data_IF_175114854817
#
_entry.id   IF_175114854817
#
_cell.length_a   1.000
_cell.length_b   1.000
_cell.length_c   1.000
_cell.angle_alpha   90.00
_cell.angle_beta   90.00
_cell.angle_gamma   90.00
#
_symmetry.space_group_name_H-M   'P 1'
#
loop_
_entity.id
_entity.type
_entity.pdbx_description
1 polymer ?
#
# COMPACT_ATOMS: atom_id res chain seq x y z
N UNK A 1 -19.80 32.31 -3.71
CA UNK A 1 -19.75 30.90 -3.93
C UNK A 1 -21.19 30.54 -3.32
N UNK A 2 -22.23 30.25 -4.17
CA UNK A 2 -23.15 29.67 -3.91
C UNK A 2 -23.30 28.23 -3.80
N UNK A 3 -23.10 27.22 -2.49
CA UNK A 3 -23.16 26.07 -2.77
C UNK A 3 -25.03 25.92 -2.78
N UNK A 4 -25.30 25.20 -3.90
CA UNK A 4 -26.18 24.90 -4.29
C UNK A 4 -27.37 24.47 -3.47
N UNK A 5 -28.89 25.02 -3.63
CA UNK A 5 -30.16 24.54 -3.16
C UNK A 5 -29.93 22.87 -4.20
N UNK A 6 -30.25 22.04 -3.16
CA UNK A 6 -30.53 20.60 -3.49
C UNK A 6 -32.39 20.63 -5.26
N UNK A 7 -31.52 20.43 -6.20
CA UNK A 7 -32.91 20.36 -7.37
C UNK A 7 -33.67 19.48 -7.09
N UNK A 8 -33.78 18.51 -5.48
CA UNK A 8 -34.50 17.46 -5.39
C UNK A 8 -34.69 17.64 -3.97
N UNK A 9 -36.03 17.66 -3.67
CA UNK A 9 -36.45 17.07 -2.14
C UNK A 9 -35.82 16.34 -1.70
N UNK A 10 -35.56 16.97 -0.27
CA UNK A 10 -34.67 15.79 0.57
C UNK A 10 -35.75 14.57 1.28
N UNK A 11 -35.55 13.24 0.70
CA UNK A 11 -36.27 12.36 1.20
C UNK A 11 -36.36 12.14 3.13
N UNK A 12 -36.81 11.46 3.20
CA UNK A 12 -36.70 11.74 4.68
C UNK A 12 -35.36 11.26 5.53
N UNK A 13 -35.06 9.96 4.42
CA UNK A 13 -33.74 9.19 4.63
C UNK A 13 -32.63 10.03 4.55
N UNK A 14 -32.75 10.83 3.74
CA UNK A 14 -31.05 11.69 3.24
C UNK A 14 -31.50 13.07 4.15
N UNK A 15 -32.69 13.41 5.19
CA UNK A 15 -32.56 14.21 6.15
C UNK A 15 -31.80 13.76 7.51
N UNK A 16 -32.27 12.37 7.31
CA UNK A 16 -31.72 11.31 8.62
C UNK A 16 -30.04 11.68 8.80
N UNK A 17 -29.91 11.17 7.13
CA UNK A 17 -28.13 11.00 6.92
C UNK A 17 -27.12 12.68 7.05
N UNK A 18 -28.06 13.55 6.93
CA UNK A 18 -27.45 15.08 6.69
C UNK A 18 -27.75 15.76 8.59
N UNK A 19 -29.13 14.90 9.08
CA UNK A 19 -29.04 15.43 10.58
C UNK A 19 -27.50 14.53 11.81
N UNK A 20 -27.19 13.37 10.75
CA UNK A 20 -26.65 12.60 11.52
C UNK A 20 -24.67 12.91 11.48
N UNK A 21 -24.26 13.96 10.28
CA UNK A 21 -23.65 14.28 9.96
C UNK A 21 -22.32 14.81 11.06
N UNK A 22 -22.94 15.49 11.81
CA UNK A 22 -22.24 16.16 13.28
C UNK A 22 -22.90 16.15 14.65
N UNK A 23 -23.53 14.63 14.51
CA UNK A 23 -24.17 14.56 15.85
C UNK A 23 -23.07 14.37 16.89
N UNK A 24 -23.28 15.07 17.88
CA UNK A 24 -22.00 14.65 19.48
C UNK A 24 -22.21 13.15 19.38
N UNK A 25 -20.56 12.89 19.90
CA UNK A 25 -20.35 11.54 19.70
C UNK A 25 -20.63 10.64 21.07
N UNK A 26 -20.94 11.44 22.32
CA UNK A 26 -21.40 11.20 23.68
C UNK A 26 -22.70 10.15 23.29
N UNK A 27 -23.58 10.74 22.47
CA UNK A 27 -25.57 10.85 21.95
C UNK A 27 -24.79 9.26 21.21
N UNK A 28 -23.92 9.03 20.19
CA UNK A 28 -23.82 8.04 18.60
C UNK A 28 -23.48 6.87 19.67
N UNK A 29 -22.33 7.32 20.38
CA UNK A 29 -22.08 5.98 21.32
C UNK A 29 -22.75 5.78 21.82
N UNK A 30 -23.60 6.20 22.95
CA UNK A 30 -24.93 5.50 23.76
C UNK A 30 -25.72 4.54 22.72
N UNK A 31 -26.16 5.15 21.70
CA UNK A 31 -27.37 4.54 21.23
C UNK A 31 -26.45 3.36 20.63
N UNK A 32 -25.05 3.61 19.65
CA UNK A 32 -24.71 2.36 19.24
C UNK A 32 -24.13 1.40 20.07
N UNK A 33 -24.06 1.25 21.15
CA UNK A 33 -23.35 0.57 22.06
C UNK A 33 -25.00 -0.15 22.55
N UNK A 34 -25.91 0.51 22.66
CA UNK A 34 -26.98 -0.58 23.32
C UNK A 34 -27.48 -1.66 22.09
N UNK A 35 -27.51 -1.09 20.99
CA UNK A 35 -27.70 -2.04 19.52
C UNK A 35 -26.44 -3.37 19.97
N UNK A 36 -25.20 -2.73 19.86
CA UNK A 36 -24.25 -3.77 20.00
C UNK A 36 -23.43 -4.59 20.68
N UNK A 37 -24.16 -4.15 21.91
CA UNK A 37 -23.71 -5.03 23.11
C UNK A 37 -24.05 -6.57 22.77
N UNK A 38 -23.44 -7.46 22.62
CA UNK A 38 -23.79 -8.82 22.40
C UNK A 38 -23.73 -9.54 23.61
N UNK A 39 -24.96 -10.50 24.00
CA UNK A 39 -25.32 -11.28 25.14
C UNK A 39 -24.01 -11.93 25.63
N UNK A 40 -23.83 -12.37 27.23
CA UNK A 40 -21.99 -13.03 26.89
C UNK A 40 -22.30 -14.04 26.56
N UNK A 41 -23.25 -15.64 26.01
CA UNK A 41 -22.59 -16.34 25.26
C UNK A 41 -22.31 -15.98 24.37
N UNK A 42 -23.00 -15.00 22.95
CA UNK A 42 -22.38 -14.48 22.04
C UNK A 42 -21.64 -13.91 22.13
N UNK A 43 -20.66 -13.24 22.81
CA UNK A 43 -19.22 -12.65 23.35
C UNK A 43 -18.40 -13.74 23.62
N UNK A 44 -18.44 -14.63 24.22
CA UNK A 44 -17.76 -15.71 24.21
C UNK A 44 -17.25 -16.64 23.06
N UNK A 45 -18.65 -16.41 22.28
CA UNK A 45 -18.56 -17.16 20.71
C UNK A 45 -17.82 -16.26 19.76
N UNK A 46 -17.78 -15.12 19.88
CA UNK A 46 -17.18 -14.23 19.19
C UNK A 46 -15.31 -14.53 19.58
N UNK A 47 -15.08 -14.71 20.99
CA UNK A 47 -13.92 -14.12 21.33
C UNK A 47 -12.89 -15.61 20.78
N UNK A 48 -13.60 -17.27 21.37
CA UNK A 48 -13.39 -17.96 20.74
C UNK A 48 -13.24 -18.25 19.16
N UNK A 49 -14.09 -17.46 18.34
CA UNK A 49 -14.12 -17.84 16.87
C UNK A 49 -12.81 -16.26 16.37
N UNK A 50 -12.48 -15.62 17.20
CA UNK A 50 -11.30 -14.48 16.66
C UNK A 50 -10.00 -15.34 17.02
N UNK A 51 -9.91 -16.35 18.56
CA UNK A 51 -8.66 -16.40 18.93
C UNK A 51 -8.44 -17.53 17.75
N UNK A 52 -9.42 -18.39 17.17
CA UNK A 52 -9.15 -19.46 16.05
C UNK A 52 -8.48 -18.89 14.95
N UNK A 53 -8.97 -17.54 14.44
CA UNK A 53 -9.19 -17.25 12.93
C UNK A 53 -7.68 -16.56 13.20
N UNK A 54 -7.02 -15.69 14.58
CA UNK A 54 -5.50 -15.31 14.41
C UNK A 54 -4.76 -16.53 14.64
N UNK A 55 -5.10 -17.91 15.37
CA UNK A 55 -3.93 -18.56 15.18
C UNK A 55 -3.57 -19.21 14.03
N UNK A 56 -4.89 -19.20 13.15
CA UNK A 56 -4.53 -19.74 11.89
C UNK A 56 -3.34 -18.74 10.92
N UNK A 57 -3.90 -17.84 11.14
CA UNK A 57 -3.00 -16.79 10.32
C UNK A 57 -1.91 -16.97 10.83
N UNK A 58 -1.25 -16.70 12.03
CA UNK A 58 -0.46 -16.90 12.56
C UNK A 58 0.52 -18.25 12.16
N UNK A 59 -0.18 -19.62 11.91
CA UNK A 59 0.26 -20.35 12.15
C UNK A 59 0.71 -20.49 10.25
N UNK A 60 0.06 -20.27 9.26
CA UNK A 60 0.39 -19.84 7.79
C UNK A 60 1.49 -18.38 7.87
N UNK A 61 1.54 -17.39 8.62
CA UNK A 61 2.64 -16.73 8.65
C UNK A 61 4.36 -17.40 8.44
N UNK A 62 4.65 -18.17 8.98
CA UNK A 62 5.48 -19.35 8.70
C UNK A 62 6.16 -19.29 7.58
N UNK A 63 5.00 -19.55 6.63
CA UNK A 63 5.16 -19.67 5.12
C UNK A 63 5.96 -17.71 4.45
N UNK A 64 7.10 -17.68 4.78
CA UNK A 64 7.65 -16.12 4.86
C UNK A 64 7.30 -15.09 4.00
N UNK A 65 6.34 -14.20 4.46
CA UNK A 65 5.98 -13.25 3.50
C UNK A 65 6.99 -12.77 2.46
N UNK A 66 7.21 -13.03 1.22
CA UNK A 66 7.50 -12.50 0.34
C UNK A 66 8.96 -11.66 0.41
N UNK A 67 7.82 -10.14 1.04
CA UNK A 67 8.83 -9.03 1.04
C UNK A 67 10.15 -9.51 2.44
N UNK A 68 9.86 -10.51 3.78
CA UNK A 68 10.82 -10.48 4.35
C UNK A 68 11.93 -11.31 3.85
N UNK A 69 11.42 -12.40 2.88
CA UNK A 69 11.90 -13.26 2.15
C UNK A 69 13.14 -12.49 1.14
N UNK A 70 12.63 -11.42 0.44
CA UNK A 70 13.37 -10.83 -0.13
C UNK A 70 14.22 -10.03 0.68
N UNK A 71 13.92 -9.40 1.84
CA UNK A 71 14.62 -8.57 2.79
C UNK A 71 16.08 -9.50 3.08
N UNK A 72 15.50 -10.87 3.39
CA UNK A 72 16.99 -11.62 4.02
C UNK A 72 17.97 -12.22 2.54
N UNK A 73 17.12 -12.28 1.67
CA UNK A 73 18.12 -12.81 0.59
C UNK A 73 19.03 -11.80 -0.26
N UNK A 74 18.53 -10.13 0.36
CA UNK A 74 19.47 -9.22 -0.44
C UNK A 74 20.36 -8.20 0.72
N UNK A 75 20.05 -8.92 1.86
CA UNK A 75 20.92 -8.74 3.19
C UNK A 75 20.48 -7.24 3.03
N UNK A 76 19.27 -6.52 3.01
CA UNK A 76 18.80 -5.61 2.97
C UNK A 76 18.28 -4.49 5.05
N UNK A 77 18.97 -3.90 5.09
CA UNK A 77 18.13 -3.24 6.50
C UNK A 77 16.47 -2.74 6.62
N UNK A 78 15.98 -2.61 7.07
CA UNK A 78 14.62 -2.23 7.36
C UNK A 78 14.51 -0.97 6.31
N UNK A 79 15.24 0.07 6.75
CA UNK A 79 15.65 1.55 6.05
C UNK A 79 15.96 1.12 4.70
N UNK A 80 16.84 0.25 3.95
CA UNK A 80 17.34 -0.11 2.25
C UNK A 80 16.06 -0.80 2.20
N UNK A 81 15.56 -1.31 2.66
CA UNK A 81 13.86 -2.44 2.19
C UNK A 81 13.00 -0.98 1.93
N UNK A 82 12.56 -0.33 2.96
CA UNK A 82 11.74 0.79 3.05
C UNK A 82 11.88 1.64 1.46
N UNK A 83 13.24 2.20 1.44
CA UNK A 83 13.55 3.08 0.19
C UNK A 83 13.31 2.17 -1.16
N UNK A 84 13.81 1.27 -0.91
CA UNK A 84 13.47 0.22 -1.95
C UNK A 84 12.32 0.14 -3.26
N UNK A 85 11.64 -0.07 -1.68
CA UNK A 85 9.80 -0.46 -2.25
C UNK A 85 9.18 0.91 -2.85
N UNK A 86 9.83 2.22 -2.18
CA UNK A 86 9.62 3.83 -2.76
C UNK A 86 10.03 3.39 -3.98
N UNK A 87 11.28 3.39 -4.31
CA UNK A 87 11.81 3.36 -5.75
C UNK A 87 11.12 2.15 -6.60
N UNK A 88 10.75 0.91 -6.32
CA UNK A 88 10.01 0.12 -7.27
C UNK A 88 8.75 0.72 -6.98
N UNK A 89 8.03 1.50 -6.07
CA UNK A 89 6.56 1.81 -6.42
C UNK A 89 6.32 3.22 -7.39
N UNK A 90 7.54 4.09 -7.12
CA UNK A 90 7.89 5.43 -8.35
C UNK A 90 7.81 4.76 -9.50
N UNK A 91 8.44 3.40 -9.89
CA UNK A 91 9.36 2.81 -10.92
C UNK A 91 7.41 2.07 -11.95
N UNK A 92 7.09 1.74 -10.93
CA UNK A 92 5.67 0.67 -11.34
C UNK A 92 4.35 2.10 -12.01
N UNK A 93 4.94 3.13 -11.72
CA UNK A 93 3.69 4.39 -11.84
C UNK A 93 4.33 4.39 -13.67
N UNK A 94 5.39 4.17 -14.19
CA UNK A 94 5.89 4.17 -15.19
C UNK A 94 5.08 3.31 -16.23
N UNK A 95 4.48 3.68 -16.90
CA UNK A 95 3.19 2.74 -17.54
C UNK A 95 4.43 1.92 -18.76
N UNK A 96 5.11 2.47 -19.69
CA UNK A 96 5.87 1.87 -20.51
C UNK A 96 7.49 1.09 -19.75
N UNK A 97 7.44 -0.53 -19.78
CA UNK A 97 8.51 -0.93 -19.43
C UNK A 97 9.91 -0.72 -19.81
N UNK A 98 9.69 -0.58 -21.00
CA UNK A 98 11.08 0.02 -21.50
C UNK A 98 11.93 1.38 -21.48
N UNK A 99 10.71 2.24 -20.66
CA UNK A 99 11.09 3.26 -20.34
C UNK A 99 11.82 3.54 -18.82
N UNK A 100 10.89 2.39 -18.04
CA UNK A 100 11.53 1.84 -16.40
C UNK A 100 12.62 1.55 -16.47
N UNK A 101 13.19 0.11 -17.25
CA UNK A 101 13.91 -0.92 -17.83
C UNK A 101 15.04 0.56 -17.77
N UNK A 102 15.05 1.20 -18.93
CA UNK A 102 16.20 1.97 -19.52
C UNK A 102 16.33 3.38 -18.39
N UNK A 103 15.10 3.63 -17.47
CA UNK A 103 15.71 4.99 -16.08
C UNK A 103 16.02 4.01 -15.12
N UNK A 104 16.15 2.35 -14.39
CA UNK A 104 16.98 2.10 -13.68
C UNK A 104 18.27 1.81 -14.30
N UNK A 105 18.63 1.16 -15.75
CA UNK A 105 19.72 1.43 -15.80
C UNK A 105 20.40 2.34 -15.91
N UNK A 106 19.46 3.83 -16.54
CA UNK A 106 20.79 5.17 -16.53
C UNK A 106 20.49 5.68 -15.08
N UNK A 107 19.76 5.72 -14.28
CA UNK A 107 19.81 6.38 -12.95
C UNK A 107 20.40 5.15 -11.81
N UNK A 108 20.05 3.81 -11.63
CA UNK A 108 20.55 3.30 -10.99
C UNK A 108 22.21 2.65 -11.23
N UNK A 109 22.72 2.74 -12.58
CA UNK A 109 24.06 2.38 -13.18
C UNK A 109 24.93 3.41 -12.75
N UNK A 110 24.15 4.57 -13.03
CA UNK A 110 25.83 5.47 -13.09
C UNK A 110 25.71 5.92 -11.83
N UNK A 111 27.27 5.76 -10.74
CA UNK A 111 27.04 6.59 -9.81
C UNK A 111 27.17 8.32 -9.67
N UNK A 112 26.24 8.55 -10.40
CA UNK A 112 26.17 10.35 -10.76
C UNK A 112 24.71 10.50 -9.62
N UNK A 113 24.29 10.21 -9.09
CA UNK A 113 22.93 10.24 -8.51
C UNK A 113 22.59 11.26 -7.43
N UNK A 114 23.91 12.45 -7.42
CA UNK A 114 24.40 13.52 -6.98
C UNK A 114 23.15 14.95 -8.00
N UNK A 115 23.47 14.76 -9.54
CA UNK A 115 22.95 15.35 -10.06
C UNK A 115 21.50 15.68 -10.98
N UNK A 116 20.82 14.84 -10.48
CA UNK A 116 19.43 14.13 -10.92
C UNK A 116 18.45 13.90 -10.31
N UNK A 117 18.47 13.96 -8.84
CA UNK A 117 17.60 13.35 -8.20
C UNK A 117 17.08 14.58 -7.10
N UNK A 118 17.88 15.88 -7.16
CA UNK A 118 17.59 16.60 -6.09
C UNK A 118 16.62 17.46 -6.90
N UNK A 119 15.52 17.32 -7.03
CA UNK A 119 14.07 17.98 -7.79
C UNK A 119 12.66 17.21 -7.29
N UNK A 120 12.65 16.20 -6.82
CA UNK A 120 11.64 15.37 -6.71
C UNK A 120 11.09 14.88 -5.35
N UNK A 121 10.42 15.76 -4.78
CA UNK A 121 9.59 15.89 -3.47
C UNK A 121 8.66 14.35 -3.04
N UNK A 122 8.69 14.06 -4.99
CA UNK A 122 7.45 12.73 -4.68
C UNK A 122 8.08 11.70 -4.32
N UNK A 123 9.11 10.79 -4.17
CA UNK A 123 9.75 9.72 -3.56
C UNK A 123 9.66 9.19 -2.20
N UNK A 124 9.25 10.25 -1.35
CA UNK A 124 8.72 9.29 -0.15
C UNK A 124 7.00 9.87 -0.07
N UNK A 125 6.17 9.97 -0.64
CA UNK A 125 5.28 10.36 -0.60
C UNK A 125 4.52 8.85 0.13
N UNK A 126 4.91 7.47 -0.27
CA UNK A 126 4.35 6.59 0.59
C UNK A 126 5.54 5.53 1.61
N UNK A 127 6.36 6.47 1.96
CA UNK A 127 7.42 6.20 3.13
C UNK A 127 6.88 5.76 4.05
N UNK A 128 6.32 6.19 4.86
CA UNK A 128 5.72 6.02 5.60
C UNK A 128 4.76 4.36 5.85
N UNK A 129 3.94 4.55 4.89
CA UNK A 129 3.27 2.98 4.10
C UNK A 129 3.83 1.61 4.62
N UNK A 130 5.34 2.01 3.25
CA UNK A 130 6.21 0.80 3.60
C UNK A 130 7.02 0.75 5.15
N UNK A 131 7.30 1.78 5.59
CA UNK A 131 8.28 1.96 7.01
C UNK A 131 6.97 0.88 7.85
N UNK A 132 5.77 1.13 7.90
CA UNK A 132 5.22 0.54 8.50
C UNK A 132 5.02 -1.20 8.39
N UNK A 133 4.98 -1.15 7.09
CA UNK A 133 4.40 -2.52 6.27
C UNK A 133 5.71 -3.52 6.94
N UNK A 134 6.96 -2.74 6.59
CA UNK A 134 8.66 -3.34 6.78
C UNK A 134 9.08 -3.55 8.52
N UNK A 135 8.32 -2.32 9.26
CA UNK A 135 8.64 -2.61 11.22
C UNK A 135 8.18 -2.37 11.39
N UNK A 136 6.46 -2.47 11.29
CA UNK A 136 5.46 -2.45 12.20
C UNK A 136 5.27 -1.21 13.00
N UNK A 137 6.24 -0.40 12.62
CA UNK A 137 6.30 1.18 13.09
C UNK A 137 6.08 2.53 12.43
N UNK A 138 5.07 3.29 12.68
CA UNK A 138 5.19 4.48 11.95
C UNK A 138 6.43 4.92 11.55
N UNK A 139 7.74 5.30 10.20
CA UNK A 139 8.59 5.72 10.24
C UNK A 139 8.08 6.80 9.77
N UNK A 140 8.53 8.13 10.46
CA UNK A 140 8.58 9.82 10.25
C UNK A 140 9.56 9.44 9.73
N UNK A 141 10.10 9.34 8.76
CA UNK A 141 11.46 9.54 7.95
C UNK A 141 11.34 11.08 8.00
N UNK A 142 11.68 11.87 8.94
CA UNK A 142 12.39 13.01 9.08
C UNK A 142 13.13 13.56 8.03
N UNK A 143 13.10 15.02 7.88
CA UNK A 143 13.94 15.83 7.13
C UNK A 143 15.28 15.61 6.94
N UNK A 144 15.98 14.81 8.08
CA UNK A 144 17.38 14.24 8.33
C UNK A 144 17.61 13.33 7.14
N UNK A 145 16.65 12.48 6.91
CA UNK A 145 16.73 11.14 5.83
C UNK A 145 16.63 11.77 4.67
N UNK A 146 16.00 12.74 4.22
CA UNK A 146 15.92 13.35 2.80
C UNK A 146 17.21 13.79 1.92
N UNK A 147 18.27 13.73 3.20
CA UNK A 147 20.03 13.99 2.72
C UNK A 147 20.40 12.59 3.05
N UNK A 148 20.09 11.79 3.44
CA UNK A 148 21.18 10.60 3.65
C UNK A 148 20.19 9.30 2.32
N UNK A 149 19.23 9.34 1.91
CA UNK A 149 18.82 8.25 1.37
C UNK A 149 20.05 7.58 0.27
N UNK A 150 20.34 8.57 -0.44
CA UNK A 150 20.88 8.86 -1.73
C UNK A 150 22.40 8.04 -1.28
N UNK A 151 23.01 8.25 -0.03
CA UNK A 151 24.08 7.64 0.81
C UNK A 151 23.27 6.02 1.30
N UNK A 152 22.50 5.74 1.25
CA UNK A 152 21.83 4.16 1.85
C UNK A 152 21.87 4.07 0.41
N UNK A 153 21.35 4.19 -0.51
CA UNK A 153 21.58 3.92 -2.04
C UNK A 153 22.80 3.05 -2.43
N UNK A 154 23.88 4.30 -1.90
CA UNK A 154 25.33 4.41 -2.67
C UNK A 154 26.30 3.08 -1.49
N UNK A 155 25.28 3.01 -0.55
CA UNK A 155 26.11 2.16 0.56
C UNK A 155 25.77 0.44 0.20
N UNK A 156 24.55 0.58 -0.11
CA UNK A 156 24.03 -0.97 -0.78
C UNK A 156 24.57 -0.78 -2.06
N UNK A 157 24.23 0.25 -3.21
CA UNK A 157 25.30 -0.02 -4.44
C UNK A 157 26.64 -0.50 -4.23
N UNK A 158 27.38 0.05 -3.30
CA UNK A 158 28.63 -0.21 -3.34
C UNK A 158 29.10 -1.37 -2.58
N UNK A 159 28.30 -1.89 -1.82
CA UNK A 159 28.23 -3.58 -1.06
C UNK A 159 28.02 -4.49 -2.26
N UNK A 160 26.59 -4.31 -2.83
CA UNK A 160 26.34 -5.16 -3.64
C UNK A 160 26.21 -5.38 -5.20
N UNK A 161 26.92 -4.24 -5.80
CA UNK A 161 27.05 -3.60 -6.96
C UNK A 161 25.59 -3.52 -7.54
N UNK A 162 25.43 -2.49 -8.73
CA UNK A 162 24.38 -2.07 -9.58
C UNK A 162 23.56 -3.89 -10.24
N UNK A 163 23.88 -4.53 -10.58
CA UNK A 163 22.96 -5.60 -11.00
C UNK A 163 22.25 -6.43 -10.04
N UNK A 164 22.82 -6.31 -8.49
CA UNK A 164 22.26 -6.69 -7.63
C UNK A 164 21.34 -6.03 -7.29
N UNK A 165 21.29 -4.69 -7.00
CA UNK A 165 20.25 -3.59 -6.56
C UNK A 165 19.54 -3.36 -8.12
N UNK A 166 19.64 -3.64 -9.45
CA UNK A 166 18.72 -4.00 -10.48
C UNK A 166 17.57 -4.93 -10.06
N UNK A 167 18.57 -6.31 -9.34
CA UNK A 167 17.85 -7.49 -9.52
C UNK A 167 16.58 -7.17 -8.22
N UNK A 168 17.09 -6.46 -7.34
CA UNK A 168 16.12 -6.39 -6.25
C UNK A 168 15.02 -5.33 -6.49
N UNK A 169 15.32 -4.21 -7.01
CA UNK A 169 14.31 -2.89 -7.58
C UNK A 169 13.36 -4.48 -8.47
N UNK A 170 13.78 -5.09 -9.17
CA UNK A 170 12.71 -5.66 -10.30
C UNK A 170 12.10 -6.88 -9.34
N UNK A 171 12.65 -7.26 -8.24
CA UNK A 171 11.74 -8.27 -7.48
C UNK A 171 11.15 -7.32 -6.84
N UNK A 172 11.29 -6.54 -6.12
CA UNK A 172 10.14 -5.60 -5.73
C UNK A 172 9.33 -5.45 -6.43
N UNK A 173 9.44 -5.00 -7.29
CA UNK A 173 8.28 -4.33 -8.54
C UNK A 173 7.40 -5.74 -9.20
N UNK A 174 7.97 -6.32 -8.96
CA UNK A 174 7.01 -7.79 -9.00
C UNK A 174 6.51 -8.47 -7.67
N UNK A 175 6.78 -8.14 -6.74
CA UNK A 175 6.18 -8.39 -5.31
C UNK A 175 5.03 -7.49 -5.18
N UNK A 176 5.15 -6.15 -5.57
CA UNK A 176 4.19 -5.02 -5.23
C UNK A 176 2.84 -5.52 -6.66
N UNK A 177 3.55 -5.78 -7.85
CA UNK A 177 2.37 -6.09 -8.51
C UNK A 177 1.76 -7.00 -8.74
N UNK A 178 2.13 -8.08 -7.48
CA UNK A 178 1.38 -9.43 -7.46
C UNK A 178 0.93 -9.16 -6.62
N UNK A 179 0.66 -8.55 -4.84
CA UNK A 179 0.33 -8.53 -3.33
C UNK A 179 -0.81 -7.14 -3.74
N UNK A 180 -0.62 -6.40 -4.45
CA UNK A 180 -1.87 -4.64 -4.54
C UNK A 180 -2.25 -4.86 -5.84
N UNK A 181 -2.13 -5.34 -7.09
CA UNK A 181 -2.48 -5.50 -8.09
C UNK A 181 -3.02 -6.94 -9.16
N UNK A 182 -4.40 -6.98 -8.83
CA UNK A 182 -5.28 -8.51 -9.26
C UNK A 182 -4.82 -8.58 -10.66
N UNK A 183 -4.25 -7.54 -11.44
CA UNK A 183 -4.01 -7.64 -13.08
C UNK A 183 -3.52 -5.94 -13.58
N UNK A 184 -3.12 -5.61 -14.73
CA UNK A 184 -2.76 -4.43 -15.05
C UNK A 184 -3.70 -3.79 -15.71
N UNK A 185 -4.43 -4.81 -15.98
CA UNK A 185 -5.88 -4.58 -16.53
C UNK A 185 -7.25 -5.41 -16.21
N UNK A 186 -8.34 -5.38 -16.24
CA UNK A 186 -9.32 -6.19 -15.37
C UNK A 186 -9.37 -7.38 -16.33
N UNK A 187 -9.23 -7.28 -17.76
CA UNK A 187 -8.58 -9.03 -18.30
C UNK A 187 -7.81 -9.57 -17.62
N UNK A 188 -6.46 -9.24 -16.86
CA UNK A 188 -5.97 -10.06 -16.35
C UNK A 188 -6.27 -10.30 -15.31
N UNK A 189 -7.30 -9.54 -14.37
CA UNK A 189 -7.92 -9.78 -13.27
C UNK A 189 -8.87 -10.83 -13.28
N UNK A 190 -9.60 -10.88 -14.09
CA UNK A 190 -10.52 -11.69 -13.95
C UNK A 190 -10.12 -13.45 -14.46
N UNK A 191 -8.75 -13.27 -15.47
CA UNK A 191 -8.25 -14.60 -16.19
C UNK A 191 -7.36 -15.41 -14.26
N UNK A 192 -6.94 -14.13 -13.85
CA UNK A 192 -6.66 -14.64 -12.48
C UNK A 192 -7.51 -15.48 -11.70
N UNK A 193 -8.82 -14.26 -11.28
CA UNK A 193 -10.07 -15.05 -10.47
C UNK A 193 -10.25 -16.25 -11.22
N UNK A 194 -10.79 -16.52 -12.02
CA UNK A 194 -10.92 -17.97 -13.02
C UNK A 194 -9.86 -19.31 -12.79
N UNK A 195 -8.75 -18.85 -12.30
CA UNK A 195 -7.62 -19.59 -11.54
C UNK A 195 -9.05 -20.82 -10.67
N UNK A 196 -8.09 -22.11 -10.87
CA UNK A 196 -8.71 -23.32 -9.88
C UNK A 196 -8.66 -23.23 -8.58
N UNK A 197 -7.79 -22.23 -8.12
CA UNK A 197 -7.58 -22.17 -6.74
C UNK A 197 -8.47 -20.64 -6.44
N UNK A 198 -8.71 -19.96 -6.74
CA UNK A 198 -9.35 -18.78 -6.83
C UNK A 198 -10.59 -18.71 -6.94
N UNK A 199 -11.28 -19.97 -8.26
CA UNK A 199 -13.01 -19.71 -7.90
C UNK A 199 -14.12 -20.14 -6.84
N UNK A 200 -13.31 -20.49 -5.75
CA UNK A 200 -14.17 -20.43 -4.60
C UNK A 200 -14.60 -19.08 -4.24
N UNK A 201 -13.94 -18.36 -4.25
CA UNK A 201 -13.84 -16.69 -3.79
C UNK A 201 -14.53 -15.89 -5.07
N UNK A 202 -15.55 -15.14 -4.29
CA UNK A 202 -16.52 -13.90 -5.18
C UNK A 202 -15.20 -12.42 -4.91
N UNK A 203 -14.90 -11.88 -6.43
CA UNK A 203 -14.38 -10.65 -6.34
C UNK A 203 -14.72 -9.88 -6.32
N UNK A 204 -14.26 -8.42 -5.86
CA UNK A 204 -14.67 -6.94 -6.47
C UNK A 204 -13.67 -6.34 -6.77
N UNK A 205 -13.93 -5.57 -7.96
CA UNK A 205 -12.77 -5.08 -8.10
C UNK A 205 -12.24 -3.88 -8.15
N UNK A 206 -11.46 -3.11 -7.53
CA UNK A 206 -11.20 -1.28 -6.99
C UNK A 206 -10.18 -1.48 -8.16
N UNK A 207 -10.24 -0.13 -9.05
CA UNK A 207 -10.50 0.02 -10.38
C UNK A 207 -8.90 1.04 -9.63
N UNK A 208 -9.27 1.67 -8.64
CA UNK A 208 -7.79 2.49 -8.04
C UNK A 208 -8.03 3.87 -8.24
N UNK A 209 -8.97 4.23 -9.53
CA UNK A 209 -9.13 5.61 -9.85
C UNK A 209 -9.69 6.47 -8.49
N UNK A 210 -9.15 7.76 -8.38
CA UNK A 210 -9.96 8.73 -7.72
C UNK A 210 -9.45 10.10 -7.83
N UNK A 211 -10.34 11.37 -7.20
CA UNK A 211 -9.62 12.72 -6.99
C UNK A 211 -9.37 13.10 -8.83
N UNK A 212 -10.38 12.86 -9.47
CA UNK A 212 -9.60 13.51 -10.89
C UNK A 212 -9.27 15.07 -11.17
N UNK A 213 -8.54 15.32 -11.68
CA UNK A 213 -7.86 16.59 -11.85
C UNK A 213 -8.09 17.39 -12.82
N UNK A 214 -8.15 16.60 -13.90
CA UNK A 214 -8.37 17.26 -15.60
C UNK A 214 -9.42 16.45 -16.00
N UNK A 215 -10.02 16.99 -17.30
CA UNK A 215 -11.46 16.30 -17.63
C UNK A 215 -11.19 15.31 -18.59
N UNK A 216 -9.50 15.31 -18.77
CA UNK A 216 -9.60 13.77 -19.24
C UNK A 216 -9.15 12.54 -18.38
N UNK A 217 -9.18 12.97 -17.02
CA UNK A 217 -8.66 11.96 -16.20
C UNK A 217 -9.70 11.30 -15.68
#
# INVERSE_FOLDING_TARGET
MTILESERPASARFAAISAAWSEPEDRVLAARLAEATPTPEAAAAIEQQAIALVEHVRARTQEQSAVESFMRQYDLSSEEGVLLMCVAEALLRIPDSATADRLIQDKLGDANWEKHLGKSDSLFVNASTWGLLLTGRLVQLGATTERDWLGAIKRMAGRSGEPVVRLAVRQAMRIMGHQFVMGRNIEEAQDRAAEKTQRAYRYSYDMLGEAALTAPD
#
